data_IF_107993992149
#
_entry.id   IF_107993992149
#
_cell.length_a   1.000
_cell.length_b   1.000
_cell.length_c   1.000
_cell.angle_alpha   90.00
_cell.angle_beta   90.00
_cell.angle_gamma   90.00
#
_symmetry.space_group_name_H-M   'P 1'
#
loop_
_entity.id
_entity.type
_entity.pdbx_description
1 polymer ?
#
# COMPACT_ATOMS: atom_id res chain seq x y z
N UNK A 1 -5.47 18.40 23.14
CA UNK A 1 -4.88 18.87 22.02
C UNK A 1 -6.15 18.77 21.16
N UNK A 2 -7.33 19.54 20.54
CA UNK A 2 -8.51 19.50 19.60
C UNK A 2 -8.28 19.41 18.57
N UNK A 3 -8.21 17.94 17.74
CA UNK A 3 -7.28 17.33 16.77
C UNK A 3 -8.44 17.51 15.40
N UNK A 4 -8.98 18.69 15.28
CA UNK A 4 -9.88 18.87 14.33
C UNK A 4 -9.11 19.32 13.22
N UNK A 5 -8.34 18.97 12.54
CA UNK A 5 -7.35 19.57 11.35
C UNK A 5 -7.56 18.96 10.49
N UNK A 6 -8.38 17.86 10.29
CA UNK A 6 -8.60 16.77 9.64
C UNK A 6 -9.69 17.44 8.75
N UNK A 7 -9.44 18.01 7.12
CA UNK A 7 -10.58 17.78 6.28
C UNK A 7 -10.67 17.11 5.34
N UNK A 8 -11.95 17.09 4.92
CA UNK A 8 -12.34 16.43 4.02
C UNK A 8 -11.31 16.16 2.17
N UNK A 9 -11.06 15.69 1.35
CA UNK A 9 -10.03 15.58 -0.05
C UNK A 9 -10.90 16.57 -0.75
N UNK A 10 -9.35 17.86 -1.05
CA UNK A 10 -10.01 18.85 -1.93
C UNK A 10 -10.78 18.32 -3.53
N UNK A 11 -11.17 17.52 -3.43
CA UNK A 11 -11.33 16.53 -4.84
C UNK A 11 -11.84 15.19 -4.41
N UNK A 12 -12.70 14.69 -5.60
CA UNK A 12 -13.49 13.36 -5.83
C UNK A 12 -12.53 12.60 -6.79
N UNK A 13 -12.94 10.81 -5.98
CA UNK A 13 -12.13 9.83 -7.01
C UNK A 13 -13.02 9.97 -8.26
N UNK A 14 -12.24 10.17 -9.60
CA UNK A 14 -12.95 9.76 -10.77
C UNK A 14 -12.26 8.25 -11.17
N UNK A 15 -11.24 8.05 -11.49
CA UNK A 15 -10.73 6.50 -11.61
C UNK A 15 -10.64 5.87 -9.91
N UNK A 16 -10.51 4.49 -10.16
CA UNK A 16 -9.81 3.63 -9.27
C UNK A 16 -8.80 2.33 -10.11
N UNK A 17 -8.13 2.16 -9.54
CA UNK A 17 -7.36 0.90 -9.66
C UNK A 17 -7.89 -0.55 -8.79
N UNK A 18 -7.70 -1.72 -9.18
CA UNK A 18 -8.36 -3.00 -8.46
C UNK A 18 -7.19 -3.37 -7.64
N UNK A 19 -7.22 -3.68 -5.95
CA UNK A 19 -6.17 -3.65 -5.70
C UNK A 19 -6.08 -5.10 -5.21
N UNK A 20 -5.29 -6.38 -5.02
CA UNK A 20 -5.41 -7.58 -4.99
C UNK A 20 -5.60 -7.41 -3.39
N UNK A 21 -6.36 -8.37 -2.81
CA UNK A 21 -6.55 -8.56 -1.28
C UNK A 21 -5.12 -9.98 -1.01
N UNK A 22 -4.80 -10.31 -0.25
CA UNK A 22 -3.72 -11.26 0.31
C UNK A 22 -3.98 -11.66 1.52
N UNK A 23 -3.67 -13.01 1.80
CA UNK A 23 -3.72 -12.98 3.35
C UNK A 23 -2.34 -12.83 3.82
N UNK A 24 -2.29 -13.01 5.24
CA UNK A 24 -1.16 -12.50 6.46
C UNK A 24 -0.04 -13.42 5.94
N UNK A 25 -0.45 -15.04 5.82
CA UNK A 25 0.32 -16.14 5.85
C UNK A 25 1.23 -16.16 4.10
N UNK A 26 0.58 -15.21 2.68
CA UNK A 26 1.22 -15.03 1.92
C UNK A 26 1.95 -14.28 1.96
N UNK A 27 1.72 -12.89 2.99
CA UNK A 27 3.19 -11.78 2.83
C UNK A 27 4.02 -12.04 3.52
N UNK A 28 3.81 -13.27 4.91
CA UNK A 28 4.97 -13.49 5.76
C UNK A 28 6.05 -14.56 4.97
N UNK A 29 5.49 -15.54 3.72
CA UNK A 29 6.06 -16.29 2.55
C UNK A 29 6.46 -15.83 1.77
N UNK A 30 5.95 -14.85 1.00
CA UNK A 30 6.58 -13.45 0.11
C UNK A 30 7.64 -12.63 0.73
N UNK A 31 7.94 -12.53 1.87
CA UNK A 31 8.67 -11.44 2.51
C UNK A 31 10.18 -12.22 2.72
N UNK A 32 9.79 -13.36 3.17
CA UNK A 32 10.77 -14.81 3.00
C UNK A 32 11.87 -15.27 1.92
N UNK A 33 10.93 -15.27 0.80
CA UNK A 33 11.20 -15.20 -0.43
C UNK A 33 12.09 -14.42 -0.70
N UNK A 34 12.15 -13.04 -0.42
CA UNK A 34 12.74 -12.10 -1.03
C UNK A 34 13.74 -11.32 0.28
N UNK A 35 14.33 -12.15 0.94
CA UNK A 35 15.01 -11.93 2.00
C UNK A 35 14.92 -10.64 2.57
N UNK A 36 13.20 -10.32 2.83
CA UNK A 36 13.12 -9.26 3.50
C UNK A 36 13.07 -7.89 3.02
N UNK A 37 13.49 -7.84 1.74
CA UNK A 37 14.06 -6.75 1.05
C UNK A 37 12.21 -6.36 0.36
N UNK A 38 11.54 -4.90 0.39
CA UNK A 38 10.66 -4.27 0.08
C UNK A 38 11.01 -3.74 -1.29
N UNK A 39 12.11 -4.09 -2.13
CA UNK A 39 12.20 -3.37 -3.24
C UNK A 39 12.20 -5.02 -4.09
N UNK A 40 12.05 -6.00 -3.98
CA UNK A 40 12.24 -6.86 -4.93
C UNK A 40 10.58 -7.29 -4.58
N UNK A 41 9.39 -6.82 -4.00
CA UNK A 41 8.23 -7.37 -4.06
C UNK A 41 7.42 -6.55 -5.18
N UNK A 42 6.47 -7.36 -6.39
CA UNK A 42 5.84 -7.42 -6.82
C UNK A 42 4.51 -6.66 -6.49
N UNK A 43 4.51 -5.37 -7.43
CA UNK A 43 3.47 -4.26 -6.86
C UNK A 43 2.25 -4.75 -6.94
N UNK A 44 1.63 -5.77 -7.77
CA UNK A 44 0.50 -6.54 -7.13
C UNK A 44 0.27 -6.94 -5.92
N UNK A 45 1.19 -6.97 -5.38
CA UNK A 45 1.07 -8.12 -3.92
C UNK A 45 1.00 -7.00 -3.24
N UNK A 46 1.30 -5.83 -3.22
CA UNK A 46 1.06 -4.67 -2.63
C UNK A 46 0.00 -3.93 -2.33
N UNK A 47 -1.03 -4.03 -1.15
CA UNK A 47 -2.22 -3.32 -0.69
C UNK A 47 -2.40 -1.74 -0.58
N UNK A 48 -1.28 -1.26 0.17
CA UNK A 48 -0.96 0.48 0.02
C UNK A 48 0.75 0.04 -0.37
N UNK A 49 1.00 1.01 -0.78
CA UNK A 49 2.51 1.15 -1.28
C UNK A 49 2.43 2.84 -0.72
N UNK A 50 3.75 2.57 -0.03
CA UNK A 50 3.95 3.93 0.89
C UNK A 50 5.92 4.00 0.69
N UNK A 51 6.46 3.04 -0.51
CA UNK A 51 7.55 3.18 -0.74
C UNK A 51 8.47 4.11 -0.97
N UNK A 52 7.57 5.20 -1.56
CA UNK A 52 8.61 6.35 -1.83
C UNK A 52 6.62 7.43 -2.43
N UNK A 53 7.38 8.56 -2.65
CA UNK A 53 6.53 10.02 -2.99
C UNK A 53 6.91 10.36 -4.43
N UNK A 54 7.83 9.51 -5.38
CA UNK A 54 7.85 9.81 -6.28
C UNK A 54 7.29 9.10 -7.79
N UNK A 55 6.14 9.41 -8.34
CA UNK A 55 5.47 8.89 -9.25
C UNK A 55 6.13 9.61 -10.32
#
# INVERSE_FOLDING_TARGET
MNNDNYRAEYYKIKMIEPLKKTTREYRENLLKKVGYNLFYIDSEDVFIDLLTDSG
#
